data_IF_656540907766
#
_entry.id   IF_656540907766
#
_cell.length_a   1.000
_cell.length_b   1.000
_cell.length_c   1.000
_cell.angle_alpha   90.00
_cell.angle_beta   90.00
_cell.angle_gamma   90.00
#
_symmetry.space_group_name_H-M   'P 1'
#
loop_
_entity.id
_entity.type
_entity.pdbx_description
1 polymer ?
#
# COMPACT_ATOMS: atom_id res chain seq x y z
N UNK A 1 -1.13 -17.63 1.26
CA UNK A 1 -0.95 -16.57 1.14
C UNK A 1 -1.08 -14.88 1.68
N UNK A 2 -0.23 -14.59 2.46
CA UNK A 2 -0.19 -13.60 3.58
C UNK A 2 -0.94 -12.11 2.86
N UNK A 3 -1.55 -11.41 3.88
CA UNK A 3 -2.66 -10.42 3.39
C UNK A 3 -1.68 -9.61 2.52
N UNK A 4 -0.45 -9.05 2.73
CA UNK A 4 0.20 -8.25 2.40
C UNK A 4 0.95 -8.66 0.83
N UNK A 5 1.19 -9.94 0.66
CA UNK A 5 1.08 -10.70 -1.21
C UNK A 5 -0.28 -10.37 -1.48
N UNK A 6 -1.50 -10.43 -1.23
CA UNK A 6 -2.42 -10.57 -1.74
C UNK A 6 -2.32 -8.99 -2.47
N UNK A 7 -2.25 -8.03 -1.38
CA UNK A 7 -2.36 -6.93 -1.62
C UNK A 7 -1.85 -6.38 -3.12
N UNK A 8 -0.20 -6.60 -3.10
CA UNK A 8 0.97 -6.57 -4.32
C UNK A 8 0.64 -7.12 -4.70
N UNK A 9 -0.15 -8.43 -4.95
CA UNK A 9 -0.74 -8.79 -6.79
C UNK A 9 -2.02 -8.25 -6.96
N UNK A 10 -2.93 -7.89 -5.79
CA UNK A 10 -3.83 -6.83 -6.37
C UNK A 10 -3.25 -5.43 -6.79
N UNK A 11 -2.66 -4.34 -6.64
CA UNK A 11 -1.48 -3.55 -7.02
C UNK A 11 -0.93 -3.75 -8.82
N UNK A 12 -0.19 -4.91 -8.63
CA UNK A 12 0.10 -4.85 -9.95
C UNK A 12 -1.01 -5.12 -10.43
N UNK A 13 -1.49 -5.98 -10.54
CA UNK A 13 -2.37 -6.80 -12.18
C UNK A 13 -3.97 -5.82 -11.83
N UNK A 14 -3.82 -4.91 -10.88
CA UNK A 14 -4.48 -3.92 -11.21
C UNK A 14 -5.96 -4.35 -11.15
N UNK A 15 -6.47 -5.52 -9.89
CA UNK A 15 -7.51 -6.04 -9.75
C UNK A 15 -8.53 -5.57 -8.77
N UNK A 16 -9.52 -4.55 -9.33
CA UNK A 16 -10.20 -3.71 -8.30
C UNK A 16 -10.91 -4.88 -7.41
N UNK A 17 -11.43 -6.04 -7.72
CA UNK A 17 -12.15 -7.37 -6.85
C UNK A 17 -11.25 -7.55 -5.49
N UNK A 18 -9.91 -7.86 -5.95
CA UNK A 18 -8.87 -8.38 -5.06
C UNK A 18 -8.61 -6.90 -4.18
N UNK A 19 -8.39 -6.37 -4.54
CA UNK A 19 -8.59 -4.62 -3.95
C UNK A 19 -9.53 -4.52 -2.95
N UNK A 20 -10.55 -4.86 -3.28
CA UNK A 20 -11.80 -4.53 -2.13
C UNK A 20 -11.79 -5.99 -1.05
N UNK A 21 -11.19 -7.16 -1.29
CA UNK A 21 -11.12 -8.45 -0.86
C UNK A 21 -10.20 -8.31 0.60
N UNK A 22 -8.66 -7.47 0.29
CA UNK A 22 -7.99 -7.14 0.91
C UNK A 22 -8.31 -6.27 1.61
N UNK A 23 -9.10 -5.24 2.10
CA UNK A 23 -9.24 -4.01 2.71
C UNK A 23 -10.36 -4.16 2.97
N UNK A 24 -10.25 -3.94 4.91
CA UNK A 24 -11.04 -3.55 5.52
C UNK A 24 -12.08 -2.27 4.98
N UNK A 25 -13.85 -2.17 5.16
CA UNK A 25 -14.43 -1.50 5.09
C UNK A 25 -14.24 -0.16 5.67
N UNK A 26 -13.65 0.42 7.01
CA UNK A 26 -13.44 1.24 7.67
C UNK A 26 -11.58 1.54 7.41
N UNK A 27 -10.95 1.05 6.14
CA UNK A 27 -9.77 1.51 6.37
C UNK A 27 -9.39 2.94 5.92
N UNK A 28 -7.88 3.69 6.93
CA UNK A 28 -7.34 4.23 6.56
C UNK A 28 -6.46 4.75 6.59
N UNK A 29 -6.05 5.32 5.05
CA UNK A 29 -4.41 5.57 4.86
C UNK A 29 -3.42 6.70 5.24
N UNK A 30 -2.70 6.89 5.87
CA UNK A 30 -2.10 8.03 6.55
C UNK A 30 -0.74 7.81 5.22
N UNK A 31 -0.83 8.84 4.95
CA UNK A 31 0.54 9.30 3.94
C UNK A 31 1.12 10.34 4.17
N UNK A 32 1.96 10.20 5.26
CA UNK A 32 2.87 11.48 5.98
C UNK A 32 3.45 12.32 5.11
N UNK A 33 3.83 11.60 3.99
CA UNK A 33 4.82 13.17 3.26
C UNK A 33 3.84 13.85 2.68
N UNK A 34 3.15 13.43 2.26
CA UNK A 34 1.25 14.32 2.00
C UNK A 34 1.00 14.86 2.65
N UNK A 35 1.11 14.43 3.75
CA UNK A 35 -0.18 15.15 5.40
C UNK A 35 -1.39 14.74 4.89
N UNK A 36 -1.41 13.69 4.47
CA UNK A 36 -3.11 13.23 3.56
C UNK A 36 -3.24 12.26 4.44
N UNK A 37 -4.75 11.87 5.06
CA UNK A 37 -5.86 10.35 5.30
C UNK A 37 -6.57 10.40 4.07
N UNK A 38 -6.19 9.19 3.75
CA UNK A 38 -7.16 9.02 2.25
C UNK A 38 -8.37 7.29 2.91
N UNK A 39 -9.09 7.81 2.51
CA UNK A 39 -10.03 6.15 2.55
C UNK A 39 -10.38 4.89 2.03
N UNK A 40 -10.87 3.54 1.79
CA UNK A 40 -11.05 2.54 0.90
C UNK A 40 -10.88 3.01 -0.06
N UNK A 41 -12.21 3.69 -0.71
CA UNK A 41 -12.37 4.10 -1.57
C UNK A 41 -11.41 5.00 -3.04
N UNK A 42 -10.87 5.43 -2.06
CA UNK A 42 -9.77 6.83 -2.53
C UNK A 42 -8.63 5.86 -2.76
N UNK A 43 -7.93 5.16 -2.14
CA UNK A 43 -7.32 4.36 -1.95
C UNK A 43 -7.26 2.79 -3.52
N UNK A 44 -7.93 2.71 -3.34
CA UNK A 44 -8.76 1.35 -4.09
C UNK A 44 -8.25 1.91 -5.74
N UNK A 45 -9.15 3.48 -5.83
CA UNK A 45 -9.30 4.59 -6.90
C UNK A 45 -7.74 4.92 -7.19
N UNK A 46 -6.70 5.07 -6.09
CA UNK A 46 -5.66 5.59 -6.68
C UNK A 46 -4.89 4.06 -7.27
N UNK A 47 -4.70 3.40 -6.40
CA UNK A 47 -4.29 1.45 -7.03
C UNK A 47 -4.57 1.41 -8.47
N UNK A 48 -5.99 1.63 -8.36
CA UNK A 48 -6.29 1.20 -10.28
C UNK A 48 -6.12 2.63 -11.46
N UNK A 49 -5.69 3.68 -10.66
CA UNK A 49 -5.30 4.99 -11.21
C UNK A 49 -4.04 4.67 -12.76
N UNK A 50 -2.95 3.58 -12.15
CA UNK A 50 -1.92 3.33 -12.48
C UNK A 50 -0.64 4.35 -12.14
N UNK A 51 -0.78 5.46 -11.30
CA UNK A 51 -0.08 6.48 -10.98
C UNK A 51 1.24 5.83 -10.54
N UNK A 52 1.31 4.82 -9.78
CA UNK A 52 2.73 4.22 -9.19
C UNK A 52 3.05 2.81 -9.92
N UNK A 53 4.07 2.61 -9.60
CA UNK A 53 4.37 1.46 -10.11
C UNK A 53 5.64 1.13 -8.61
N UNK A 54 5.72 -0.41 -8.11
CA UNK A 54 6.20 -0.95 -6.95
C UNK A 54 7.55 -1.65 -7.76
N UNK A 55 8.15 -1.80 -6.92
CA UNK A 55 9.46 -2.48 -7.01
C UNK A 55 10.20 -2.96 -5.85
N UNK A 56 11.17 -4.21 -6.38
CA UNK A 56 11.86 -4.45 -4.99
C UNK A 56 11.36 -4.65 -3.70
N UNK A 57 10.36 -4.92 -3.79
CA UNK A 57 8.58 -4.91 -2.60
C UNK A 57 9.55 -6.22 -1.47
N UNK A 58 9.27 -6.25 -0.40
CA UNK A 58 10.35 -6.88 0.63
C UNK A 58 9.03 -6.88 1.96
N UNK A 59 8.48 -7.82 2.11
CA UNK A 59 7.64 -7.90 3.45
C UNK A 59 8.67 -8.53 4.49
N UNK A 60 9.15 -7.45 5.44
CA UNK A 60 9.72 -7.49 6.79
C UNK A 60 9.14 -8.12 7.53
N UNK A 61 8.18 -8.31 7.75
CA UNK A 61 7.47 -8.69 9.01
C UNK A 61 6.15 -8.71 9.10
N UNK A 62 5.79 -10.05 9.21
CA UNK A 62 4.18 -10.21 9.30
C UNK A 62 3.39 -11.23 9.97
N UNK A 63 2.23 -10.28 10.58
CA UNK A 63 1.31 -12.04 11.65
C UNK A 63 0.10 -11.44 11.27
N UNK A 64 -0.71 -12.21 12.41
CA UNK A 64 -2.02 -11.85 12.06
C UNK A 64 -2.70 -10.21 12.41
N UNK A 65 -1.57 -9.61 13.35
CA UNK A 65 -2.24 -8.34 13.52
C UNK A 65 -1.63 -7.02 12.97
N UNK A 66 -0.58 -7.22 12.64
CA UNK A 66 0.71 -6.27 11.80
C UNK A 66 1.50 -6.96 10.37
N UNK A 67 2.16 -5.85 9.85
CA UNK A 67 2.57 -6.25 9.08
C UNK A 67 3.77 -4.91 8.73
N UNK A 68 4.61 -5.00 7.98
CA UNK A 68 5.80 -3.91 7.93
C UNK A 68 5.96 -4.42 6.61
N UNK A 69 6.16 -3.56 5.41
CA UNK A 69 6.76 -4.04 3.99
C UNK A 69 7.68 -2.56 3.85
N UNK A 70 8.53 -2.74 2.71
CA UNK A 70 9.22 -1.56 2.23
C UNK A 70 9.31 -1.84 0.44
N UNK A 71 9.36 -0.77 -0.06
CA UNK A 71 8.99 -1.03 -2.06
C UNK A 71 9.90 0.30 -2.39
N UNK A 72 10.06 0.07 -3.42
CA UNK A 72 10.22 1.74 -4.01
C UNK A 72 9.32 1.60 -4.79
N UNK A 73 8.82 2.72 -4.93
CA UNK A 73 7.97 3.24 -5.79
C UNK A 73 8.19 4.59 -6.96
N UNK A 74 7.65 4.27 -8.13
CA UNK A 74 7.75 5.26 -9.06
C UNK A 74 6.25 5.75 -9.62
N UNK A 75 6.20 7.07 -9.24
CA UNK A 75 5.11 7.96 -9.83
C UNK A 75 5.23 8.18 -11.35
N UNK A 76 4.19 8.58 -11.82
CA UNK A 76 3.99 8.84 -13.32
C UNK A 76 4.80 9.87 -13.90
N UNK A 77 4.91 10.98 -12.65
CA UNK A 77 5.89 12.41 -13.25
C UNK A 77 7.67 11.90 -12.95
N UNK A 78 8.09 10.67 -12.68
CA UNK A 78 9.20 10.08 -12.87
C UNK A 78 9.60 10.29 -11.40
N UNK A 79 9.39 10.68 -10.48
CA UNK A 79 9.86 10.56 -9.21
C UNK A 79 10.04 9.33 -8.45
N UNK A 80 11.09 8.90 -7.78
CA UNK A 80 11.08 7.54 -7.11
C UNK A 80 11.40 7.91 -5.84
N UNK A 81 10.41 7.17 -5.00
CA UNK A 81 10.84 7.11 -3.38
C UNK A 81 11.09 5.62 -3.03
N UNK A 82 12.18 5.33 -2.19
CA UNK A 82 11.56 4.45 -1.18
C UNK A 82 10.71 4.12 -0.18
N UNK A 83 9.98 3.38 0.45
CA UNK A 83 8.59 3.54 0.84
C UNK A 83 8.41 3.10 2.13
N UNK A 84 8.24 2.74 3.30
CA UNK A 84 8.53 2.31 4.30
C UNK A 84 6.95 2.13 4.83
N UNK A 85 6.24 1.06 4.42
CA UNK A 85 4.89 0.96 5.03
C UNK A 85 4.94 0.25 6.46
N UNK A 86 3.86 0.41 7.15
CA UNK A 86 3.04 -0.11 8.26
C UNK A 86 1.68 -0.25 8.67
N UNK A 87 1.41 -1.58 8.11
CA UNK A 87 0.01 -1.53 8.12
C UNK A 87 -0.86 -3.08 9.65
N UNK A 88 -2.30 -2.44 10.25
CA UNK A 88 -2.69 -3.14 11.20
C UNK A 88 -3.64 -4.20 10.47
N UNK A 89 -4.22 -5.18 10.59
CA UNK A 89 -5.09 -6.14 10.12
C UNK A 89 -6.35 -6.34 11.24
N UNK A 90 -7.70 -6.05 10.56
CA UNK A 90 -8.85 -6.54 11.60
C UNK A 90 -9.49 -7.35 10.49
N UNK A 91 -10.03 -8.68 11.13
CA UNK A 91 -11.40 -9.33 10.38
C UNK A 91 -10.66 -9.86 8.90
N UNK A 92 -8.83 -10.28 9.19
CA UNK A 92 -8.17 -10.65 8.06
C UNK A 92 -7.93 -9.60 7.46
N UNK A 93 -8.03 -8.85 7.37
CA UNK A 93 -8.21 -7.38 6.07
C UNK A 93 -7.25 -5.88 6.80
N UNK A 94 -6.83 -5.69 5.72
CA UNK A 94 -5.79 -4.43 6.44
C UNK A 94 -6.86 -3.53 6.52
N UNK A 95 -6.38 -2.76 7.75
CA UNK A 95 -7.57 -2.07 8.48
C UNK A 95 -6.63 -0.64 8.64
N UNK A 96 -5.77 -0.29 8.87
CA UNK A 96 -4.90 0.67 8.66
C UNK A 96 -3.91 0.69 7.87
N UNK A 97 -3.08 1.80 7.41
CA UNK A 97 -2.02 1.73 6.52
C UNK A 97 -1.24 2.86 6.99
N UNK A 98 0.10 3.28 6.95
CA UNK A 98 0.61 4.75 7.17
C UNK A 98 2.29 4.20 6.70
N UNK A 99 2.92 5.28 5.83
CA UNK A 99 3.76 5.54 5.25
C UNK A 99 4.45 6.21 5.82
N UNK A 100 6.04 6.16 5.45
CA UNK A 100 7.37 6.72 5.82
C UNK A 100 8.10 6.56 4.21
N UNK A 101 8.12 8.18 3.35
CA UNK A 101 8.65 7.93 2.26
C UNK A 101 9.85 8.76 2.21
N UNK A 102 10.85 8.43 1.38
CA UNK A 102 12.65 9.28 1.39
C UNK A 102 12.48 9.30 0.30
N UNK A 103 12.73 10.57 -0.42
CA UNK A 103 12.94 10.87 -2.45
C UNK A 103 14.33 9.99 -2.52
N UNK A 104 14.01 9.47 -3.89
CA UNK A 104 15.72 8.89 -4.01
C UNK A 104 16.14 10.05 -4.93
N UNK A 105 17.86 9.77 -4.91
CA UNK A 105 18.42 10.96 -6.08
C UNK A 105 17.88 10.23 -7.62
N UNK A 106 17.76 11.25 -8.64
CA UNK A 106 18.02 11.21 -9.89
C UNK A 106 18.99 11.15 -10.56
#
# INVERSE_FOLDING_TARGET
MSILEKWGKALDSRNEDSMNDCIHDDYKFTLHSAGKVISKSEAIAWGMSGDISRDKVRILFENDKVGVEHAIVTFNDGNTQAVLSFVTFKDGKIYTHETGASNLPK
#
